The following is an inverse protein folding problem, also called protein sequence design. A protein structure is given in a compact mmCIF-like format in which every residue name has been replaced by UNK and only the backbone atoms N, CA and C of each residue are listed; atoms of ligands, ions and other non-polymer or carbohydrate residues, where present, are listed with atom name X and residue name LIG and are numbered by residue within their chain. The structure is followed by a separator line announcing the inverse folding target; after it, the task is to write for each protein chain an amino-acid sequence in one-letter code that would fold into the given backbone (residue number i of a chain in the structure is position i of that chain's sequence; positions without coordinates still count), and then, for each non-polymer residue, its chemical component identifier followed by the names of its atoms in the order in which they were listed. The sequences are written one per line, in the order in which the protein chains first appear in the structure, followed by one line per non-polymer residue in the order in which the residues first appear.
data_IF_291767478884
#
_entry.id   IF_291767478884
#
_cell.length_a   1.000
_cell.length_b   1.000
_cell.length_c   1.000
_cell.angle_alpha   90.00
_cell.angle_beta   90.00
_cell.angle_gamma   90.00
#
_symmetry.space_group_name_H-M   'P 1'
#
loop_
_entity.id
_entity.type
_entity.pdbx_description
1 polymer ?
#
# COMPACT_ATOMS: atom_id res chain seq x y z
N UNK A 1 -0.70 -71.71 0.53
CA UNK A 1 -0.20 -70.20 1.56
C UNK A 1 0.45 -69.99 0.21
N UNK A 2 0.25 -68.68 -0.03
CA UNK A 2 0.82 -67.65 -1.06
C UNK A 2 0.38 -66.67 -1.78
N UNK A 3 -0.83 -66.06 -1.77
CA UNK A 3 -1.27 -65.11 -1.77
C UNK A 3 -0.38 -63.70 -1.35
N UNK A 4 -0.02 -63.02 -2.58
CA UNK A 4 0.89 -62.07 -2.41
C UNK A 4 0.10 -61.07 -1.46
N UNK A 5 0.56 -60.08 -0.48
CA UNK A 5 0.29 -59.27 -0.08
C UNK A 5 -0.39 -58.21 -0.83
N UNK A 6 -1.30 -57.71 -0.88
CA UNK A 6 -2.14 -56.38 -2.03
C UNK A 6 -0.89 -55.98 -1.91
N UNK A 7 -0.42 -54.99 -3.27
CA UNK A 7 0.36 -53.98 -3.76
C UNK A 7 -0.38 -53.03 -3.30
N UNK A 8 -0.38 -52.07 -2.05
CA UNK A 8 -0.67 -51.11 -2.29
C UNK A 8 -0.11 -50.24 -3.43
N UNK A 9 -1.02 -50.29 -4.93
CA UNK A 9 -0.52 -49.36 -5.73
C UNK A 9 -0.64 -47.80 -5.09
N UNK A 10 0.34 -47.08 -4.62
CA UNK A 10 0.42 -45.67 -4.16
C UNK A 10 -0.10 -45.35 -5.31
N UNK A 11 -1.49 -44.20 -5.16
CA UNK A 11 -1.85 -43.33 -6.21
C UNK A 11 -0.59 -42.41 -6.53
N UNK A 12 0.05 -42.05 -7.99
CA UNK A 12 0.82 -41.07 -7.71
C UNK A 12 0.27 -39.87 -8.32
N UNK A 13 0.37 -38.44 -6.57
CA UNK A 13 -0.63 -37.84 -6.92
C UNK A 13 -0.02 -36.89 -7.97
N UNK A 14 -1.19 -36.33 -8.59
CA UNK A 14 -1.46 -35.33 -9.99
C UNK A 14 -0.54 -33.97 -9.67
N UNK A 15 0.42 -33.71 -10.39
CA UNK A 15 1.21 -32.63 -10.17
C UNK A 15 0.94 -30.97 -11.42
N UNK A 16 0.28 -30.86 -11.29
CA UNK A 16 -0.14 -29.30 -11.97
C UNK A 16 0.20 -28.33 -12.16
N UNK A 17 0.90 -27.54 -12.61
CA UNK A 17 2.35 -26.17 -13.10
C UNK A 17 0.80 -25.23 -13.26
N UNK A 18 0.93 -24.15 -12.59
CA UNK A 18 -0.58 -23.35 -12.89
C UNK A 18 0.42 -22.13 -13.11
N UNK A 19 0.62 -21.49 -14.37
CA UNK A 19 1.09 -19.84 -14.70
C UNK A 19 2.03 -20.94 -16.00
N UNK A 20 2.84 -19.48 -16.59
CA UNK A 20 3.20 -18.41 -15.52
C UNK A 20 2.02 -16.97 -15.91
N UNK A 21 0.79 -17.63 -17.14
CA UNK A 21 0.41 -16.80 -17.44
C UNK A 21 -0.82 -17.23 -17.46
N UNK A 22 -1.63 -16.74 -16.35
CA UNK A 22 -3.34 -17.17 -16.08
C UNK A 22 -4.05 -15.83 -15.59
N UNK A 23 -5.20 -15.61 -16.02
CA UNK A 23 -6.09 -14.55 -15.40
C UNK A 23 -5.68 -14.25 -14.01
N UNK A 24 -6.25 -15.15 -13.09
CA UNK A 24 -6.11 -14.99 -11.42
C UNK A 24 -4.41 -15.22 -11.16
N UNK A 25 -3.57 -15.11 -11.77
CA UNK A 25 -1.94 -15.03 -11.91
C UNK A 25 -2.19 -13.36 -11.41
N UNK A 26 -2.80 -12.11 -10.91
CA UNK A 26 -2.55 -11.00 -10.86
C UNK A 26 -0.96 -10.55 -10.93
N UNK A 27 -0.56 -10.31 -11.85
CA UNK A 27 0.98 -10.28 -12.59
C UNK A 27 1.35 -11.61 -13.15
N UNK A 28 2.49 -11.97 -12.51
CA UNK A 28 3.44 -13.08 -13.24
C UNK A 28 3.55 -14.55 -11.63
N UNK A 29 3.04 -15.52 -11.58
CA UNK A 29 3.17 -16.17 -10.98
C UNK A 29 3.12 -17.56 -10.96
N UNK A 30 3.99 -18.26 -10.92
CA UNK A 30 3.97 -20.18 -10.97
C UNK A 30 4.07 -20.87 -10.10
N UNK A 31 2.90 -21.08 -9.82
CA UNK A 31 2.42 -22.53 -8.84
C UNK A 31 2.70 -24.18 -9.29
N UNK A 32 3.60 -24.80 -8.39
CA UNK A 32 3.16 -26.19 -8.96
C UNK A 32 2.79 -26.69 -7.61
N UNK A 33 1.32 -27.43 -7.68
CA UNK A 33 0.43 -27.87 -6.95
C UNK A 33 0.49 -29.48 -6.85
N UNK A 34 0.84 -29.72 -5.87
CA UNK A 34 0.46 -31.59 -5.63
C UNK A 34 -0.77 -31.76 -5.32
N UNK A 35 -1.72 -32.21 -6.20
CA UNK A 35 -2.41 -32.45 -5.75
C UNK A 35 -3.68 -33.76 -5.86
N UNK A 36 -3.93 -34.21 -4.84
CA UNK A 36 -4.78 -35.80 -4.47
C UNK A 36 -6.82 -35.37 -4.81
N UNK A 37 -7.06 -35.70 -6.44
CA UNK A 37 -8.18 -35.41 -6.65
C UNK A 37 -8.45 -33.77 -6.36
N UNK A 38 -9.34 -33.26 -5.98
CA UNK A 38 -9.60 -31.89 -5.84
C UNK A 38 -9.11 -31.34 -4.39
N UNK A 39 -8.31 -32.45 -3.59
CA UNK A 39 -7.02 -31.31 -2.34
C UNK A 39 -6.44 -31.05 -3.02
N UNK A 40 -5.67 -29.76 -2.34
CA UNK A 40 -4.23 -29.28 -2.36
C UNK A 40 -3.45 -30.35 -1.42
N UNK A 41 -2.44 -31.18 -1.41
CA UNK A 41 -1.52 -31.55 -0.41
C UNK A 41 -0.30 -30.39 0.09
N UNK A 42 0.25 -30.03 -1.58
CA UNK A 42 1.16 -29.22 -1.55
C UNK A 42 1.30 -28.36 -2.21
N UNK A 43 1.39 -26.65 -2.18
CA UNK A 43 1.78 -25.37 -3.01
C UNK A 43 2.75 -25.16 -2.89
N UNK A 44 4.01 -24.87 -3.91
CA UNK A 44 4.91 -24.46 -4.16
C UNK A 44 5.34 -23.36 -5.24
N UNK A 45 5.11 -22.14 -4.41
CA UNK A 45 5.08 -20.97 -5.45
C UNK A 45 6.33 -20.46 -6.01
N UNK A 46 6.54 -20.47 -7.02
CA UNK A 46 7.93 -19.88 -7.79
C UNK A 46 7.67 -18.69 -7.98
N UNK A 47 8.59 -17.87 -7.03
CA UNK A 47 8.30 -16.25 -7.66
C UNK A 47 9.53 -15.81 -8.14
N UNK A 48 9.79 -14.52 -8.23
CA UNK A 48 11.29 -13.95 -9.27
C UNK A 48 11.44 -13.97 -10.83
N UNK A 49 10.01 -14.04 -11.21
CA UNK A 49 10.18 -13.68 -12.46
C UNK A 49 9.74 -12.56 -12.83
N UNK A 50 9.56 -10.98 -11.87
CA UNK A 50 9.61 -10.08 -11.91
C UNK A 50 10.60 -9.31 -10.85
N UNK A 51 11.65 -10.49 -10.73
CA UNK A 51 12.72 -9.39 -10.18
C UNK A 51 13.59 -9.12 -10.76
N UNK A 52 13.94 -7.49 -10.51
CA UNK A 52 14.46 -6.36 -11.38
C UNK A 52 16.24 -6.46 -10.70
N UNK A 53 16.55 -6.89 -9.69
CA UNK A 53 17.37 -6.41 -8.91
C UNK A 53 17.49 -4.95 -8.36
N UNK A 54 16.42 -4.50 -8.05
CA UNK A 54 15.82 -3.33 -7.18
C UNK A 54 16.66 -2.70 -6.15
N UNK A 55 17.35 -3.39 -5.79
CA UNK A 55 17.91 -3.15 -3.85
C UNK A 55 19.29 -2.94 -4.77
N UNK A 56 20.02 -3.56 -5.54
CA UNK A 56 21.29 -3.27 -6.48
C UNK A 56 21.70 -2.46 -7.11
N UNK A 57 20.27 -2.14 -7.90
CA UNK A 57 20.46 -0.67 -8.57
C UNK A 57 20.11 0.65 -7.53
N UNK A 58 19.59 0.51 -6.73
CA UNK A 58 19.78 1.64 -5.34
C UNK A 58 21.13 2.12 -4.94
N UNK A 59 21.85 0.54 -4.84
CA UNK A 59 23.39 1.02 -4.28
C UNK A 59 24.08 1.87 -5.01
N UNK A 60 23.49 2.10 -6.34
CA UNK A 60 24.60 2.84 -7.54
C UNK A 60 23.86 4.13 -7.80
N UNK A 61 23.01 4.33 -6.81
CA UNK A 61 22.18 5.73 -6.95
C UNK A 61 22.13 6.54 -5.87
N UNK A 62 21.88 7.49 -6.03
CA UNK A 62 21.71 8.33 -4.62
C UNK A 62 20.85 8.70 -4.44
N UNK A 63 20.35 9.09 -3.09
CA UNK A 63 18.65 8.62 -2.22
C UNK A 63 17.80 9.48 -3.22
N UNK A 64 18.13 10.86 -3.99
CA UNK A 64 16.58 11.34 -4.46
C UNK A 64 16.76 10.67 -5.84
N UNK A 65 17.75 9.91 -6.73
CA UNK A 65 17.20 8.87 -7.56
C UNK A 65 16.71 7.57 -7.37
N UNK A 66 16.70 7.01 -5.83
CA UNK A 66 16.43 6.14 -5.30
C UNK A 66 15.30 5.97 -4.99
N UNK A 67 14.52 7.07 -5.37
CA UNK A 67 13.00 7.30 -4.69
C UNK A 67 12.16 6.40 -5.62
N UNK A 68 12.64 7.09 -6.77
CA UNK A 68 11.40 6.33 -7.59
C UNK A 68 11.37 4.56 -7.96
N UNK A 69 12.31 4.16 -7.15
CA UNK A 69 12.24 2.53 -7.31
C UNK A 69 11.40 2.12 -6.15
N UNK A 70 10.86 2.83 -5.10
CA UNK A 70 10.38 2.32 -4.18
C UNK A 70 8.51 2.94 -4.55
N UNK A 71 8.45 4.01 -5.74
CA UNK A 71 6.48 3.75 -6.36
C UNK A 71 6.58 2.78 -7.18
N UNK A 72 7.60 1.83 -7.36
CA UNK A 72 7.58 0.43 -8.46
C UNK A 72 7.54 -0.71 -7.74
N UNK A 73 7.83 -0.96 -6.35
CA UNK A 73 7.67 -2.11 -5.17
C UNK A 73 5.99 -2.69 -5.42
N UNK A 74 5.59 -1.81 -4.64
CA UNK A 74 3.72 -1.72 -4.88
C UNK A 74 3.80 -0.74 -5.84
N UNK A 75 3.60 -1.04 -7.41
CA UNK A 75 2.72 -0.46 -7.84
C UNK A 75 1.59 0.00 -8.13
N UNK A 76 0.65 -0.35 -6.76
CA UNK A 76 -0.63 0.14 -6.04
C UNK A 76 -0.65 1.05 -4.95
N UNK A 77 0.51 0.79 -4.12
CA UNK A 77 0.81 1.93 -3.47
C UNK A 77 1.76 2.98 -3.64
N UNK A 78 1.86 3.88 -4.54
CA UNK A 78 3.20 4.19 -4.99
C UNK A 78 3.34 5.35 -3.39
N UNK A 79 2.36 6.02 -3.12
CA UNK A 79 2.69 7.54 -1.85
C UNK A 79 3.40 6.74 -0.65
N UNK A 80 2.87 5.55 -0.16
CA UNK A 80 2.90 4.98 0.91
C UNK A 80 4.48 4.74 0.84
N UNK A 81 4.78 3.98 -0.22
CA UNK A 81 6.38 3.52 -0.34
C UNK A 81 7.38 4.62 -0.11
N UNK A 82 6.62 6.10 -1.25
CA UNK A 82 7.94 7.15 -0.80
C UNK A 82 7.58 7.45 0.53
N UNK A 83 6.36 7.33 1.28
CA UNK A 83 6.29 7.88 2.62
C UNK A 83 7.52 7.26 3.50
N UNK A 84 7.52 5.63 3.30
CA UNK A 84 8.13 4.91 4.17
C UNK A 84 9.85 5.15 3.84
N UNK A 85 10.42 5.26 2.81
CA UNK A 85 11.52 5.49 2.31
C UNK A 85 11.76 6.89 2.58
N UNK A 86 10.96 7.95 2.98
CA UNK A 86 10.89 9.11 3.03
C UNK A 86 11.59 9.19 4.57
N UNK A 87 10.36 8.75 5.09
CA UNK A 87 10.35 8.76 6.73
C UNK A 87 11.71 7.76 7.02
N UNK A 88 12.67 6.74 6.74
CA UNK A 88 13.93 6.09 6.86
C UNK A 88 14.72 7.23 6.48
N UNK A 89 14.96 7.98 5.62
CA UNK A 89 16.06 8.87 5.45
C UNK A 89 15.49 10.22 6.38
N UNK A 90 14.72 10.65 6.12
CA UNK A 90 14.44 11.59 7.50
C UNK A 90 14.87 11.16 8.91
N UNK A 91 14.74 9.91 9.08
CA UNK A 91 15.20 9.61 10.45
C UNK A 91 16.49 9.34 10.70
N UNK A 92 17.37 9.29 9.49
CA UNK A 92 18.55 9.02 9.21
C UNK A 92 19.61 10.47 9.30
N UNK A 93 18.78 11.34 8.88
CA UNK A 93 19.32 12.62 8.89
C UNK A 93 19.21 13.56 9.93
N UNK A 94 17.75 13.15 11.10
CA UNK A 94 17.15 13.89 11.93
C UNK A 94 16.56 14.84 11.60
N UNK A 95 15.92 14.52 10.86
CA UNK A 95 15.33 16.01 10.52
C UNK A 95 13.64 15.83 10.55
N UNK A 96 12.94 16.68 10.88
CA UNK A 96 11.60 17.02 10.99
C UNK A 96 10.79 17.65 9.97
N UNK A 97 10.30 16.88 9.11
CA UNK A 97 9.14 17.71 8.30
C UNK A 97 8.09 18.65 8.58
N UNK A 98 7.43 19.42 7.89
CA UNK A 98 7.10 20.57 8.29
C UNK A 98 5.37 20.41 8.66
N UNK A 99 4.56 20.75 9.19
CA UNK A 99 3.49 20.13 9.92
C UNK A 99 2.27 19.65 8.65
N UNK A 100 2.41 21.12 7.70
CA UNK A 100 1.53 20.96 6.44
C UNK A 100 2.31 19.95 5.68
N UNK A 101 3.24 19.52 5.43
CA UNK A 101 3.74 18.39 4.83
C UNK A 101 2.99 17.07 5.29
N UNK A 102 3.73 16.88 7.19
CA UNK A 102 2.74 15.66 7.23
C UNK A 102 1.79 15.58 7.53
N UNK A 103 0.56 16.75 7.28
CA UNK A 103 -1.05 16.35 6.85
C UNK A 103 -1.12 16.30 5.21
N UNK A 104 -0.08 16.73 4.57
CA UNK A 104 -0.37 16.05 2.89
C UNK A 104 -0.16 15.12 2.93
N UNK A 105 0.85 14.50 3.36
CA UNK A 105 1.57 12.92 3.17
C UNK A 105 0.39 11.94 3.95
N UNK A 106 -0.64 12.24 5.26
CA UNK A 106 -1.28 11.74 5.75
C UNK A 106 -2.91 11.51 5.13
N UNK A 107 -3.07 12.60 4.38
CA UNK A 107 -4.22 13.16 3.29
C UNK A 107 -4.33 11.57 2.13
N UNK A 108 -2.67 11.76 1.57
CA UNK A 108 -2.56 10.79 0.32
C UNK A 108 -2.23 9.88 0.43
N UNK A 109 -1.86 9.31 1.84
CA UNK A 109 -1.80 7.79 2.39
C UNK A 109 -2.90 7.65 2.14
N UNK A 110 -3.72 7.98 3.15
CA UNK A 110 -5.11 7.49 3.10
C UNK A 110 -5.84 7.50 1.81
N UNK A 111 -5.47 8.25 0.83
CA UNK A 111 -6.30 7.95 -0.46
C UNK A 111 -5.36 6.57 -1.32
N UNK A 112 -4.06 6.79 -0.99
CA UNK A 112 -3.35 5.68 -1.31
C UNK A 112 -4.27 4.20 -0.98
N UNK A 113 -4.57 4.30 0.71
CA UNK A 113 -5.33 3.48 1.29
C UNK A 113 -6.46 3.08 0.88
N UNK A 114 -7.44 3.69 0.29
CA UNK A 114 -8.69 3.67 -0.75
C UNK A 114 -7.75 3.27 -1.81
N UNK A 115 -7.33 3.52 -2.70
CA UNK A 115 -6.92 2.98 -3.84
C UNK A 115 -6.73 1.78 -3.97
N UNK A 116 -5.95 0.75 -2.66
CA UNK A 116 -5.01 -0.18 -2.81
C UNK A 116 -6.37 -1.26 -2.53
N UNK A 117 -7.14 -1.08 -1.63
CA UNK A 117 -8.18 -1.62 -0.92
C UNK A 117 -9.13 -1.89 -2.21
N UNK A 118 -9.45 -0.93 -2.88
CA UNK A 118 -10.56 -0.69 -3.71
C UNK A 118 -9.59 -2.08 -4.49
N UNK A 119 -8.81 -1.80 -5.53
CA UNK A 119 -7.95 -2.73 -6.29
C UNK A 119 -8.24 -4.10 -5.63
N UNK A 120 -7.63 -4.95 -4.03
CA UNK A 120 -7.76 -5.69 -3.91
C UNK A 120 -9.23 -6.42 -4.03
N UNK A 121 -10.02 -5.18 -3.01
CA UNK A 121 -11.58 -6.75 -3.24
C UNK A 121 -11.81 -6.14 -4.16
N UNK A 122 -11.91 -5.90 -5.60
CA UNK A 122 -12.46 -5.90 -6.64
C UNK A 122 -11.89 -6.98 -7.88
N UNK A 123 -10.28 -7.13 -7.35
CA UNK A 123 -9.67 -8.34 -7.87
C UNK A 123 -9.95 -9.43 -7.93
N UNK A 124 -10.22 -9.09 -5.95
CA UNK A 124 -10.45 -10.58 -5.55
C UNK A 124 -11.81 -11.16 -5.68
N UNK A 125 -12.83 -10.20 -6.44
CA UNK A 125 -14.01 -10.20 -6.84
C UNK A 125 -14.41 -10.57 -8.15
N UNK A 126 -13.50 -10.40 -8.82
CA UNK A 126 -13.45 -10.77 -10.37
C UNK A 126 -12.68 -12.12 -10.66
N UNK A 127 -11.51 -12.42 -9.42
CA UNK A 127 -10.65 -13.73 -9.77
C UNK A 127 -11.76 -15.09 -9.35
N UNK A 128 -12.85 -14.03 -8.23
CA UNK A 128 -13.78 -15.35 -7.87
C UNK A 128 -14.91 -15.67 -9.18
N UNK A 129 -15.33 -14.53 -9.75
CA UNK A 129 -16.33 -14.42 -10.84
C UNK A 129 -17.23 -13.30 -10.90
N UNK A 130 -17.02 -12.51 -9.97
CA UNK A 130 -18.02 -11.31 -9.67
C UNK A 130 -17.41 -10.03 -10.33
N UNK A 131 -17.83 -9.94 -12.14
CA UNK A 131 -16.90 -8.85 -12.30
C UNK A 131 -17.96 -7.70 -12.35
N UNK A 132 -18.54 -6.97 -12.23
CA UNK A 132 -19.82 -5.88 -12.06
C UNK A 132 -19.17 -4.88 -10.86
N UNK A 133 -18.53 -5.28 -9.45
CA UNK A 133 -17.81 -4.32 -8.78
C UNK A 133 -16.63 -3.67 -9.26
N UNK A 134 -16.15 -4.37 -9.87
CA UNK A 134 -14.70 -4.17 -10.63
C UNK A 134 -14.67 -2.77 -11.71
N UNK A 135 -15.58 -2.99 -12.72
CA UNK A 135 -15.71 -1.91 -13.32
C UNK A 135 -16.54 -0.76 -12.46
N UNK A 136 -17.36 -0.41 -11.68
CA UNK A 136 -17.88 0.27 -10.44
C UNK A 136 -17.14 1.03 -10.28
N UNK A 137 -16.13 0.59 -9.11
CA UNK A 137 -15.37 0.96 -8.19
C UNK A 137 -13.82 1.76 -9.02
N UNK A 138 -13.77 0.99 -10.86
CA UNK A 138 -12.47 1.59 -11.40
C UNK A 138 -12.66 2.94 -11.94
N UNK A 139 -14.19 3.23 -11.65
CA UNK A 139 -14.15 4.88 -12.29
C UNK A 139 -14.09 5.63 -11.07
N UNK A 140 -14.29 5.24 -9.64
CA UNK A 140 -14.15 5.84 -8.61
C UNK A 140 -12.25 5.80 -8.44
N UNK A 141 -11.72 4.94 -9.09
CA UNK A 141 -10.19 4.68 -9.03
C UNK A 141 -9.27 5.83 -9.68
N UNK A 142 -10.22 6.32 -10.75
CA UNK A 142 -9.60 6.80 -11.86
C UNK A 142 -9.84 8.55 -11.74
N UNK A 143 -11.01 8.87 -10.63
CA UNK A 143 -11.11 9.46 -10.40
C UNK A 143 -9.93 9.93 -9.35
N UNK A 144 -9.40 8.83 -8.40
CA UNK A 144 -8.50 9.22 -7.60
C UNK A 144 -7.22 9.86 -8.50
N UNK A 145 -6.64 8.33 -9.25
CA UNK A 145 -5.93 9.19 -10.39
C UNK A 145 -5.96 10.68 -11.21
N UNK A 146 -6.84 11.26 -11.21
CA UNK A 146 -6.73 12.93 -11.62
C UNK A 146 -6.56 13.01 -10.01
N UNK A 147 -7.00 13.16 -9.33
CA UNK A 147 -5.96 13.96 -7.75
C UNK A 147 -4.50 13.42 -8.29
N UNK A 148 -3.87 12.24 -8.62
CA UNK A 148 -2.81 12.12 -8.54
C UNK A 148 -1.95 13.25 -9.65
N UNK A 149 -2.46 13.20 -10.60
CA UNK A 149 -2.26 13.82 -11.93
C UNK A 149 -2.15 15.24 -11.77
N UNK A 150 -2.45 15.60 -10.91
CA UNK A 150 -3.06 17.01 -10.78
C UNK A 150 -1.76 18.04 -9.66
N UNK A 151 -1.83 16.55 -8.52
CA UNK A 151 -0.93 17.17 -7.39
C UNK A 151 0.72 17.09 -7.77
N UNK A 152 1.16 15.74 -9.25
CA UNK A 152 2.38 15.47 -9.67
C UNK A 152 2.61 15.87 -11.04
N UNK A 153 1.66 15.50 -11.37
CA UNK A 153 1.65 15.58 -13.01
C UNK A 153 1.71 14.48 -13.66
N UNK A 154 1.66 13.04 -12.66
CA UNK A 154 1.73 11.32 -13.10
C UNK A 154 0.28 11.13 -12.94
N UNK A 155 -0.30 10.04 -13.41
CA UNK A 155 -1.04 9.13 -13.31
C UNK A 155 -1.39 7.93 -11.74
N UNK A 156 0.17 7.92 -11.88
CA UNK A 156 0.67 6.49 -11.42
C UNK A 156 1.48 7.11 -10.23
N UNK A 157 2.62 6.63 -11.17
CA UNK A 157 4.28 7.28 -10.58
C UNK A 157 4.83 8.60 -9.53
N UNK A 158 4.32 8.88 -9.04
CA UNK A 158 4.23 10.33 -8.89
C UNK A 158 5.44 11.29 -8.29
N UNK A 159 6.27 10.32 -7.71
CA UNK A 159 7.47 10.97 -6.67
C UNK A 159 7.36 12.31 -6.42
N UNK A 160 6.53 12.41 -5.56
CA UNK A 160 5.75 13.38 -4.92
C UNK A 160 6.25 13.77 -3.26
N UNK A 161 6.12 12.54 -2.61
CA UNK A 161 6.91 12.58 -1.21
C UNK A 161 8.15 12.13 -1.15
N UNK A 162 9.09 13.55 -0.62
CA UNK A 162 10.44 12.74 -0.73
C UNK A 162 11.14 13.34 0.62
N UNK A 163 12.28 12.73 0.87
CA UNK A 163 12.97 12.99 2.18
C UNK A 163 12.93 14.63 2.16
N UNK A 164 12.40 15.26 3.50
CA UNK A 164 12.35 16.28 3.64
C UNK A 164 11.13 16.80 3.61
N UNK A 165 9.77 16.55 3.12
CA UNK A 165 8.46 16.58 3.31
C UNK A 165 8.05 16.17 2.04
N UNK A 166 7.26 17.29 0.72
CA UNK A 166 6.71 17.06 -0.05
C UNK A 166 7.26 17.88 -1.26
N UNK A 167 6.95 17.35 -2.50
CA UNK A 167 7.86 18.06 -3.59
C UNK A 167 7.34 19.66 -3.98
N UNK A 168 6.09 19.52 -4.14
CA UNK A 168 4.98 21.00 -4.56
C UNK A 168 3.84 21.11 -3.90
N UNK A 169 3.41 21.81 -3.53
CA UNK A 169 1.81 22.16 -2.90
C UNK A 169 0.72 21.90 -3.50
N UNK A 170 0.05 21.62 -2.85
CA UNK A 170 -1.39 21.30 -3.82
C UNK A 170 -1.89 22.66 -4.46
N UNK A 171 -2.31 22.07 -5.84
CA UNK A 171 -3.39 23.06 -6.19
C UNK A 171 -4.44 23.56 -5.82
N UNK A 172 -4.63 25.36 -6.16
CA UNK A 172 -5.83 25.47 -5.93
C UNK A 172 -7.08 24.71 -6.10
N UNK A 173 -8.22 24.49 -5.28
CA UNK A 173 -9.68 24.06 -5.46
C UNK A 173 -9.30 22.13 -5.49
N UNK A 174 -7.91 21.83 -5.25
CA UNK A 174 -8.30 20.27 -5.53
C UNK A 174 -8.95 19.94 -3.97
N UNK A 175 -8.63 20.64 -2.70
CA UNK A 175 -9.52 20.25 -1.58
C UNK A 175 -10.65 20.01 -1.77
N UNK A 176 -11.92 21.02 -2.67
CA UNK A 176 -13.11 21.20 -2.69
C UNK A 176 -13.35 19.78 -3.39
N UNK A 177 -12.88 19.57 -4.56
CA UNK A 177 -13.00 18.32 -5.31
C UNK A 177 -12.74 16.70 -4.34
N UNK A 178 -11.97 16.75 -3.62
CA UNK A 178 -11.65 15.58 -2.32
C UNK A 178 -12.68 15.55 -1.95
N UNK A 179 -13.32 16.46 -0.93
CA UNK A 179 -14.97 16.42 -0.96
C UNK A 179 -15.58 16.07 -1.09
N UNK A 180 -16.01 16.50 -2.56
CA UNK A 180 -17.01 16.40 -3.39
C UNK A 180 -16.71 14.77 -3.64
N UNK A 181 -15.78 14.28 -3.79
CA UNK A 181 -15.19 12.74 -4.32
C UNK A 181 -15.95 11.87 -2.87
N UNK A 182 -14.90 12.34 -1.41
CA UNK A 182 -15.38 11.91 -0.31
C UNK A 182 -16.93 11.41 -0.12
N UNK A 183 -17.48 12.51 -0.16
CA UNK A 183 -18.87 12.57 -0.11
C UNK A 183 -19.72 11.09 -0.81
N UNK A 184 -19.48 11.28 -2.10
CA UNK A 184 -19.79 10.28 -3.24
C UNK A 184 -19.32 9.19 -2.95
N UNK A 185 -18.19 8.60 -2.22
CA UNK A 185 -17.27 7.60 -2.11
C UNK A 185 -17.95 6.79 -1.33
N UNK A 186 -18.92 7.30 -0.17
CA UNK A 186 -19.34 6.26 0.96
C UNK A 186 -20.52 5.75 0.17
N UNK A 187 -21.53 6.29 -0.88
CA UNK A 187 -22.51 5.86 -1.33
C UNK A 187 -22.28 4.36 -2.38
N UNK A 188 -21.19 4.33 -2.96
CA UNK A 188 -20.19 3.73 -3.55
C UNK A 188 -19.51 2.17 -2.64
N UNK A 189 -19.10 2.41 -1.61
CA UNK A 189 -18.85 1.50 -1.37
C UNK A 189 -20.31 0.83 -0.72
N UNK A 190 -21.58 1.28 -0.12
CA UNK A 190 -22.53 0.78 0.34
C UNK A 190 -22.82 0.02 -0.63
N UNK A 191 -23.20 1.05 -2.05
CA UNK A 191 -23.56 -0.16 -3.48
C UNK A 191 -22.84 -1.39 -3.63
N UNK A 192 -21.21 -1.31 -3.07
CA UNK A 192 -20.78 -2.55 -3.28
C UNK A 192 -21.31 -3.69 -2.08
N UNK A 193 -21.06 -3.39 -0.96
CA UNK A 193 -21.43 -4.04 0.10
C UNK A 193 -23.11 -4.93 -0.53
N UNK A 194 -23.68 -3.99 -0.84
CA UNK A 194 -25.20 -4.63 -1.07
C UNK A 194 -24.97 -5.58 -1.97
N UNK A 195 -23.84 -5.36 -3.04
CA UNK A 195 -24.07 -6.81 -4.10
C UNK A 195 -23.06 -7.72 -3.39
N UNK A 196 -22.26 -7.68 -2.42
CA UNK A 196 -20.95 -8.83 -2.09
C UNK A 196 -21.09 -9.58 -0.88
N UNK A 197 -21.71 -8.30 0.63
CA UNK A 197 -21.49 -8.75 1.34
C UNK A 197 -22.13 -9.98 1.93
N UNK A 198 -23.50 -9.35 1.58
CA UNK A 198 -24.81 -10.39 1.36
C UNK A 198 -24.93 -11.28 0.75
N UNK A 199 -24.31 -11.32 -0.18
CA UNK A 199 -24.63 -12.74 -1.02
C UNK A 199 -24.00 -14.18 -0.35
N UNK A 200 -24.96 -14.96 -0.55
CA UNK A 200 -24.89 -16.36 -0.39
C UNK A 200 -23.54 -17.04 -1.29
N UNK A 201 -23.70 -16.81 -2.02
CA UNK A 201 -22.65 -16.98 -3.27
C UNK A 201 -20.83 -16.92 -2.63
N UNK A 202 -20.92 -15.62 -2.59
CA UNK A 202 -19.85 -14.94 -1.71
C UNK A 202 -19.37 -15.44 -0.39
N UNK A 203 -20.42 -15.16 0.53
CA UNK A 203 -20.51 -16.19 1.84
C UNK A 203 -19.92 -17.38 1.50
N UNK A 204 -20.51 -18.33 0.72
CA UNK A 204 -19.84 -19.56 0.80
C UNK A 204 -18.49 -20.42 0.21
N UNK A 205 -17.77 -18.90 -0.56
CA UNK A 205 -16.46 -18.89 -1.15
C UNK A 205 -15.66 -18.35 -0.31
N UNK A 206 -15.49 -17.62 0.77
CA UNK A 206 -15.05 -17.03 1.57
C UNK A 206 -14.75 -17.13 2.70
N UNK A 207 -16.10 -17.72 3.10
CA UNK A 207 -16.68 -17.94 4.89
C UNK A 207 -15.69 -19.40 4.39
N UNK A 208 -14.74 -20.01 6.27
CA UNK A 208 -14.05 -20.71 6.32
C UNK A 208 -13.44 -21.16 5.29
N UNK A 209 -12.83 -20.36 4.59
CA UNK A 209 -11.89 -20.85 3.80
C UNK A 209 -10.12 -19.60 4.44
N UNK A 210 -9.00 -20.29 3.90
CA UNK A 210 -7.80 -19.69 4.56
C UNK A 210 -8.24 -19.68 5.87
N UNK A 211 -8.45 -20.51 7.11
CA UNK A 211 -8.23 -19.65 8.01
C UNK A 211 -7.21 -19.56 8.70
N UNK A 212 -6.77 -18.56 9.61
CA UNK A 212 -5.07 -18.57 10.25
C UNK A 212 -5.24 -18.29 11.59
N UNK A 213 -4.56 -18.78 12.68
CA UNK A 213 -4.93 -19.11 13.71
C UNK A 213 -4.05 -17.53 14.12
N UNK A 214 -4.13 -17.05 15.04
CA UNK A 214 -3.32 -15.87 16.03
C UNK A 214 -2.05 -16.38 16.38
N UNK A 215 -1.51 -17.49 16.60
CA UNK A 215 -0.12 -18.03 16.83
C UNK A 215 0.44 -18.45 15.58
N UNK A 216 -0.28 -18.82 14.46
CA UNK A 216 0.65 -18.87 13.35
C UNK A 216 0.66 -17.79 12.78
N UNK A 217 -0.19 -16.84 12.53
CA UNK A 217 -0.12 -15.64 12.24
C UNK A 217 0.90 -14.71 12.18
N UNK A 218 1.38 -14.79 13.94
CA UNK A 218 2.82 -13.99 14.01
C UNK A 218 3.81 -15.10 14.06
N UNK A 219 4.28 -16.38 14.12
CA UNK A 219 5.32 -17.34 14.02
C UNK A 219 5.65 -16.94 12.49
N UNK A 220 4.63 -16.88 11.50
CA UNK A 220 4.62 -16.33 10.08
C UNK A 220 5.10 -15.28 9.49
N UNK A 221 5.12 -14.64 10.64
CA UNK A 221 5.55 -13.12 10.31
C UNK A 221 4.63 -12.08 9.45
N UNK A 222 3.52 -12.52 9.34
CA UNK A 222 1.73 -11.93 8.90
C UNK A 222 1.97 -10.35 9.48
N UNK A 223 1.78 -9.64 8.78
CA UNK A 223 1.28 -8.17 9.35
C UNK A 223 -0.50 -7.52 8.06
N UNK A 224 -0.66 -6.23 8.78
CA UNK A 224 -1.74 -6.16 8.77
C UNK A 224 -3.09 -6.70 8.47
N UNK A 225 -4.07 -6.58 7.65
CA UNK A 225 -5.23 -7.16 7.70
C UNK A 225 -4.55 -8.60 7.69
N UNK A 226 -4.23 -9.14 7.77
CA UNK A 226 -3.82 -10.76 7.61
C UNK A 226 -3.54 -10.78 9.48
N UNK A 227 -3.47 -10.09 10.28
CA UNK A 227 -3.25 -10.07 11.67
C UNK A 227 -4.53 -9.65 12.13
N UNK A 228 -5.17 -8.46 11.76
CA UNK A 228 -6.47 -7.43 12.26
C UNK A 228 -7.51 -8.62 12.28
N UNK A 229 -7.32 -9.71 10.61
CA UNK A 229 -8.48 -10.29 10.75
C UNK A 229 -8.24 -11.79 12.00
N UNK A 230 -7.52 -12.11 12.18
CA UNK A 230 -7.03 -13.40 12.91
C UNK A 230 -7.58 -12.87 14.43
N UNK A 231 -7.51 -12.27 14.20
CA UNK A 231 -8.19 -11.07 15.90
C UNK A 231 -7.32 -10.36 17.22
N UNK A 232 -5.73 -10.66 16.50
CA UNK A 232 -4.91 -9.60 17.05
C UNK A 232 -4.99 -7.95 16.97
N UNK A 233 -4.92 -7.34 17.84
CA UNK A 233 -4.98 -5.69 17.78
C UNK A 233 -4.01 -5.44 17.85
N UNK A 234 -3.62 -5.17 16.28
CA UNK A 234 -2.31 -4.69 15.64
C UNK A 234 -2.47 -3.46 14.54
N UNK A 235 -1.94 -2.07 14.66
CA UNK A 235 -1.84 -1.36 13.95
C UNK A 235 -0.73 -0.33 14.15
N UNK A 236 0.30 -0.32 13.10
CA UNK A 236 1.39 0.92 13.15
C UNK A 236 0.60 2.26 13.52
N UNK A 237 -0.26 2.70 13.00
CA UNK A 237 -0.88 4.03 12.92
C UNK A 237 -1.24 4.44 14.59
N UNK A 238 -1.67 3.57 15.14
CA UNK A 238 -1.98 3.53 16.67
C UNK A 238 -1.10 3.27 17.82
N UNK A 239 -0.35 2.23 17.20
CA UNK A 239 0.81 1.48 18.54
C UNK A 239 2.12 2.32 18.18
N UNK A 240 2.58 2.96 17.35
CA UNK A 240 4.07 3.60 16.46
C UNK A 240 3.70 4.78 15.83
N UNK A 241 2.59 5.57 15.50
CA UNK A 241 2.37 6.91 15.01
C UNK A 241 3.65 7.67 14.55
N UNK A 242 3.48 7.89 12.89
CA UNK A 242 4.35 8.51 12.68
C UNK A 242 3.62 9.62 11.72
N UNK A 243 4.20 11.08 11.45
CA UNK A 243 3.54 12.01 10.89
C UNK A 243 2.82 12.58 11.97
N UNK A 244 1.48 12.71 11.84
CA UNK A 244 -0.09 12.86 12.55
C UNK A 244 -0.90 11.97 12.76
N UNK A 245 -0.98 10.74 12.73
CA UNK A 245 -2.07 9.64 13.29
C UNK A 245 -2.22 9.43 13.98
N UNK A 246 -1.48 10.52 14.90
CA UNK A 246 -2.19 10.85 16.62
C UNK A 246 -3.21 11.53 16.59
N UNK A 247 -3.19 12.76 15.86
CA UNK A 247 -4.22 14.17 15.83
C UNK A 247 -5.42 13.10 15.04
N UNK A 248 -5.56 12.20 14.77
CA UNK A 248 -7.06 12.31 13.78
C UNK A 248 -7.15 10.87 14.24
N UNK A 249 -8.82 10.80 14.43
CA UNK A 249 -9.76 9.89 15.24
C UNK A 249 -10.30 8.93 13.95
N UNK A 250 -10.13 8.01 14.19
CA UNK A 250 -10.23 6.84 13.80
C UNK A 250 -9.97 5.18 14.18
N UNK A 251 -11.10 4.50 14.06
CA UNK A 251 -11.18 2.92 14.78
C UNK A 251 -10.43 1.87 13.69
N UNK A 252 -10.08 0.83 14.42
CA UNK A 252 -9.31 -0.35 13.20
C UNK A 252 -10.20 -1.27 13.39
N UNK A 253 -10.30 -2.07 12.63
CA UNK A 253 -11.57 -2.90 12.23
C UNK A 253 -10.35 -4.79 12.93
N UNK A 254 -11.35 -5.46 13.45
CA UNK A 254 -10.67 -6.77 14.35
C UNK A 254 -11.48 -7.69 13.88
N UNK A 255 -11.00 -8.89 12.95
CA UNK A 255 -11.97 -9.86 12.41
C UNK A 255 -12.01 -11.27 13.80
N UNK A 256 -13.01 -12.15 13.75
CA UNK A 256 -12.95 -13.07 14.41
C UNK A 256 -12.54 -14.15 14.25
N UNK A 257 -12.80 -14.80 12.94
CA UNK A 257 -12.33 -16.30 12.93
C UNK A 257 -11.41 -16.43 11.84
N UNK A 258 -10.93 -15.43 11.47
CA UNK A 258 -9.29 -15.38 11.13
C UNK A 258 -9.31 -15.84 8.93
N UNK A 259 -10.66 -15.45 8.29
CA UNK A 259 -11.50 -16.25 7.74
C UNK A 259 -11.02 -15.17 6.38
N UNK A 260 -10.85 -16.05 4.88
CA UNK A 260 -11.05 -14.89 3.99
C UNK A 260 -11.75 -13.66 3.91
N UNK A 261 -12.91 -14.48 4.55
CA UNK A 261 -14.46 -13.16 4.71
C UNK A 261 -14.26 -11.87 5.65
N UNK A 262 -13.87 -12.08 6.69
CA UNK A 262 -13.72 -11.26 8.21
C UNK A 262 -12.26 -10.54 7.69
N UNK A 263 -11.55 -10.46 6.50
CA UNK A 263 -10.47 -9.87 5.97
C UNK A 263 -10.82 -9.25 5.24
N UNK A 264 -12.03 -9.65 4.56
CA UNK A 264 -12.85 -8.44 3.41
C UNK A 264 -13.42 -7.84 4.17
N UNK A 265 -14.39 -7.96 5.03
CA UNK A 265 -14.95 -6.99 5.84
C UNK A 265 -13.73 -5.70 6.29
N UNK A 266 -12.84 -6.31 7.06
CA UNK A 266 -11.94 -5.59 7.68
C UNK A 266 -11.66 -4.50 6.29
N UNK A 267 -10.89 -5.35 5.13
CA UNK A 267 -10.53 -3.99 4.03
C UNK A 267 -11.70 -2.86 3.60
N UNK A 268 -12.87 -3.88 3.68
CA UNK A 268 -14.21 -2.36 3.61
C UNK A 268 -14.37 -1.18 4.84
N UNK A 269 -14.39 -1.72 5.97
CA UNK A 269 -14.12 -1.09 7.25
C UNK A 269 -12.84 0.05 7.22
N UNK A 270 -11.66 -0.53 6.58
CA UNK A 270 -10.70 0.16 6.22
C UNK A 270 -11.16 1.38 5.59
N UNK A 271 -11.81 0.87 4.45
CA UNK A 271 -11.99 2.00 3.13
C UNK A 271 -13.10 3.20 4.11
N UNK A 272 -14.02 2.89 5.15
CA UNK A 272 -14.62 4.08 5.79
C UNK A 272 -14.04 4.84 6.89
N UNK A 273 -13.22 3.87 7.63
CA UNK A 273 -12.24 4.78 8.25
C UNK A 273 -10.86 5.70 7.39
N UNK A 274 -10.70 5.29 6.30
CA UNK A 274 -9.94 6.23 5.67
C UNK A 274 -10.44 7.52 5.23
N UNK A 275 -11.40 7.06 4.84
CA UNK A 275 -12.55 8.50 4.37
C UNK A 275 -13.09 9.47 5.55
N UNK A 276 -12.78 8.85 6.96
CA UNK A 276 -13.04 9.68 8.01
C UNK A 276 -11.65 10.49 8.30
N UNK A 277 -11.03 9.71 8.27
CA UNK A 277 -9.41 10.23 8.15
C UNK A 277 -9.33 11.21 6.83
N UNK A 278 -9.51 11.03 6.07
CA UNK A 278 -9.54 12.27 4.63
C UNK A 278 -10.74 13.12 5.12
N UNK A 279 -11.74 13.24 5.84
CA UNK A 279 -12.74 14.08 6.34
C UNK A 279 -12.03 15.08 7.45
N UNK A 280 -11.15 14.78 8.20
CA UNK A 280 -10.43 15.01 9.40
C UNK A 280 -9.56 15.81 8.97
N UNK A 281 -9.19 14.99 7.73
CA UNK A 281 -7.69 15.96 7.42
C UNK A 281 -7.64 17.57 6.48
N UNK A 282 -8.92 17.48 5.79
CA UNK A 282 -9.53 18.38 5.03
C UNK A 282 -10.13 19.54 5.81
N UNK A 283 -10.46 19.52 7.41
CA UNK A 283 -11.04 20.56 7.97
C UNK A 283 -9.64 20.43 8.77
N UNK A 284 -9.07 19.76 9.54
CA UNK A 284 -7.58 20.40 10.14
C UNK A 284 -6.43 20.99 9.30
N UNK A 285 -6.68 21.25 8.03
CA UNK A 285 -5.07 21.17 7.29
C UNK A 285 -4.29 22.75 7.88
N UNK A 286 -3.03 22.64 8.23
CA UNK A 286 -2.76 23.97 8.62
C UNK A 286 -2.41 24.82 7.41
N UNK A 287 -2.13 25.97 7.11
CA UNK A 287 -1.67 26.82 6.12
C UNK A 287 0.33 26.42 6.46
N UNK A 288 1.12 26.42 5.84
CA UNK A 288 2.77 26.43 5.89
C UNK A 288 3.21 26.09 4.48
N UNK A 289 4.68 25.66 5.53
CA UNK A 289 5.52 25.30 4.71
C UNK A 289 5.45 23.59 4.21
N UNK A 290 5.81 23.16 3.15
CA UNK A 290 5.98 22.12 2.28
C UNK A 290 7.20 20.98 2.45
N UNK A 291 8.01 21.96 2.81
CA UNK A 291 9.81 21.77 2.87
C UNK A 291 10.04 22.10 3.67
N UNK A 292 11.14 20.89 3.99
CA UNK A 292 12.13 21.51 5.86
C UNK A 292 13.07 22.73 5.05
N UNK A 293 13.02 23.75 5.86
CA UNK A 293 13.70 25.11 5.89
C UNK A 293 15.28 24.98 5.82
N UNK A 294 15.37 23.70 5.72
CA UNK A 294 17.30 23.41 5.36
C UNK A 294 17.56 22.89 3.64
N UNK A 295 17.93 24.05 3.54
CA UNK A 295 18.37 24.08 1.95
C UNK A 295 19.47 23.16 1.41
N UNK A 296 20.36 22.62 2.31
CA UNK A 296 20.93 21.22 2.17
C UNK A 296 20.33 20.03 1.90
N UNK A 297 19.18 19.85 2.29
CA UNK A 297 18.26 18.66 2.32
C UNK A 297 17.03 18.98 0.88
N UNK A 298 16.43 19.61 0.97
CA UNK A 298 15.24 20.36 0.24
C UNK A 298 15.73 21.50 -0.35
N UNK A 299 15.71 20.53 -2.01
CA UNK A 299 15.99 22.06 -2.99
C UNK A 299 15.23 23.56 -2.85
N UNK A 300 15.96 24.79 -3.00
CA UNK A 300 15.01 25.95 -3.08
C UNK A 300 14.13 26.36 -4.05
N UNK A 301 13.32 27.16 -3.98
CA UNK A 301 12.38 27.70 -4.30
C UNK A 301 13.08 27.81 -5.68
N UNK A 302 12.05 27.95 -6.99
CA UNK A 302 12.37 28.90 -8.06
C UNK A 302 13.00 29.80 -8.28
N UNK A 303 11.69 30.54 -7.67
CA UNK A 303 12.50 32.29 -7.71
C UNK A 303 13.48 32.34 -6.64
N UNK A 304 13.89 32.30 -5.28
CA UNK A 304 14.89 32.18 -5.17
C UNK A 304 16.20 31.86 -5.65
N UNK A 305 16.15 30.89 -6.35
CA UNK A 305 17.66 29.85 -7.26
C UNK A 305 17.85 31.31 -8.02
N UNK A 306 16.81 31.62 -8.37
CA UNK A 306 17.26 32.90 -9.79
C UNK A 306 17.74 33.94 -9.54
N UNK A 307 17.33 34.33 -8.11
CA UNK A 307 18.03 35.73 -7.68
C UNK A 307 19.35 35.75 -6.34
N UNK A 308 19.22 34.27 -5.38
CA UNK A 308 20.29 34.25 -4.40
C UNK A 308 21.17 33.18 -5.05
N UNK A 309 22.39 33.68 -4.69
CA UNK A 309 24.02 32.76 -5.10
C UNK A 309 24.01 31.31 -4.35
N UNK A 310 23.34 31.46 -2.96
CA UNK A 310 23.65 30.48 -1.74
C UNK A 310 22.47 29.31 -2.87
N UNK A 311 21.41 29.83 -3.08
CA UNK A 311 20.19 29.09 -3.34
C UNK A 311 20.68 28.26 -5.36
N UNK A 312 21.36 29.21 -5.86
CA UNK A 312 21.87 28.48 -6.93
C UNK A 312 23.17 27.37 -6.43
N UNK A 313 24.01 27.61 -5.57
CA UNK A 313 24.76 26.76 -5.44
C UNK A 313 24.81 25.54 -4.72
N UNK A 314 23.35 25.35 -3.50
CA UNK A 314 22.89 24.65 -3.27
C UNK A 314 21.68 23.59 -4.27
N UNK A 315 21.30 23.84 -5.04
CA UNK A 315 20.15 23.18 -6.19
C UNK A 315 21.38 22.94 -7.28
N UNK A 316 22.58 23.29 -7.27
CA UNK A 316 23.68 22.67 -8.23
C UNK A 316 24.40 21.38 -7.64
N UNK A 317 24.82 21.25 -6.43
CA UNK A 317 25.10 20.61 -5.79
C UNK A 317 23.95 19.36 -5.23
N UNK A 318 23.04 19.65 -4.75
CA UNK A 318 21.78 18.75 -4.56
C UNK A 318 21.72 17.72 -5.90
N UNK A 319 21.58 17.97 -7.23
CA UNK A 319 20.91 17.67 -8.12
C UNK A 319 22.25 16.50 -9.23
N UNK A 320 23.28 17.21 -8.54
CA UNK A 320 24.71 16.36 -9.22
C UNK A 320 25.36 15.54 -7.78
N UNK A 321 25.49 15.86 -7.32
CA UNK A 321 26.03 15.52 -5.72
C UNK A 321 25.54 14.56 -5.32
N UNK A 322 24.08 15.20 -4.93
CA UNK A 322 22.65 14.80 -3.70
C UNK A 322 23.41 15.22 -2.23
N UNK A 323 22.38 15.30 -1.48
CA UNK A 323 22.96 15.06 0.07
C UNK A 323 23.39 14.05 0.99
N UNK A 324 24.48 14.33 1.57
CA UNK A 324 25.42 13.37 2.01
C UNK A 324 24.72 13.20 3.28
N UNK A 325 24.25 11.78 3.71
CA UNK A 325 23.37 11.45 4.82
C UNK A 325 24.49 10.55 5.53
N UNK A 326 24.23 10.89 7.00
CA UNK A 326 24.86 10.74 8.32
C UNK A 326 25.48 8.67 8.18
N UNK A 327 26.75 8.21 8.27
CA UNK A 327 27.09 6.64 8.12
C UNK A 327 26.12 6.29 9.80
N UNK A 328 25.19 4.93 9.21
CA UNK A 328 23.85 4.64 10.06
C UNK A 328 23.34 3.62 9.62
N UNK A 329 22.47 2.93 10.60
CA UNK A 329 21.99 2.29 9.56
C UNK A 329 20.27 1.81 10.63
N UNK A 330 18.93 2.09 9.49
CA UNK A 330 18.10 2.57 10.50
C UNK A 330 17.05 1.16 9.71
N UNK A 331 15.98 1.25 10.70
CA UNK A 331 14.46 0.29 10.16
C UNK A 331 13.44 1.22 10.13
N UNK A 332 12.68 1.52 9.66
CA UNK A 332 11.44 2.53 9.46
C UNK A 332 10.19 1.71 9.11
N UNK A 333 9.14 1.45 9.58
CA UNK A 333 8.00 0.69 9.20
C UNK A 333 6.85 1.65 9.31
N UNK A 334 5.96 1.61 8.20
CA UNK A 334 4.36 2.03 8.23
C UNK A 334 3.52 1.10 7.38
N UNK A 335 2.21 1.55 8.06
CA UNK A 335 1.60 0.83 7.97
C UNK A 335 1.13 1.09 6.66
N UNK A 336 1.70 0.27 5.66
CA UNK A 336 1.23 0.33 4.35
C UNK A 336 -0.26 -0.48 4.12
N UNK A 337 -1.62 -0.29 3.11
CA UNK A 337 -2.34 -0.84 2.81
C UNK A 337 -2.32 -2.51 2.91
N UNK A 338 -1.22 -3.30 2.81
CA UNK A 338 -0.54 -4.69 2.06
C UNK A 338 -0.27 -5.07 4.14
N UNK A 339 -0.21 -3.99 4.93
CA UNK A 339 0.36 -4.88 6.02
C UNK A 339 2.19 -3.95 6.32
N UNK A 340 2.71 -3.99 6.97
CA UNK A 340 4.08 -4.02 7.92
C UNK A 340 4.83 -3.41 6.11
N UNK A 341 5.27 -2.51 5.98
CA UNK A 341 6.11 -2.39 5.11
C UNK A 341 7.60 -1.59 5.73
N UNK A 342 8.38 -2.00 5.49
CA UNK A 342 9.70 -1.88 6.45
C UNK A 342 10.41 -1.59 4.81
N UNK A 343 11.41 -0.30 5.58
CA UNK A 343 12.66 0.07 4.68
C UNK A 343 14.14 0.04 5.41
#
# INVERSE_FOLDING_TARGET
NDVDPPKDTMVSNLTLNFGPQHPAAHGVLRLVMELSGEMVRKCDPHIGLLHRGTEKLIEHKTYLQALPYFDRLDYVSMMCNEQAYSLAVEKLLNIQPPPRAQWIRVLFGEITRLLNHIMAVTTHALDIGAMTPFFWMFEEREKMFEFYERVSGARMHAAYIRPGGVHQDLPLGLMDDIYQFSKNFSLRIDEVEEMLTNNRIWRNRTVDIGVVTAEDALNYGFSGVMLRGSGIQWDLRKTQPYDVYDQVDFDVPIGSRGDCYDRYLCRVEEMRQSLRIISQCLNKMPPGEIKVDDAKVSPPKRAEMKTSMESLIHHFKLYTEGYQVPPGATYTAIEAPKGEFGV
#
